data_IF_607359683795
#
_entry.id   IF_607359683795
#
_cell.length_a   1.000
_cell.length_b   1.000
_cell.length_c   1.000
_cell.angle_alpha   90.00
_cell.angle_beta   90.00
_cell.angle_gamma   90.00
#
_symmetry.space_group_name_H-M   'P 1'
#
loop_
_entity.id
_entity.type
_entity.pdbx_description
1 polymer ?
#
# COMPACT_ATOMS: atom_id res chain seq x y z
N UNK A 1 35.46 -20.27 19.25
CA UNK A 1 34.33 -19.19 19.46
C UNK A 1 33.95 -18.62 18.26
N UNK A 2 32.99 -18.70 17.68
CA UNK A 2 32.47 -17.92 16.88
C UNK A 2 31.67 -16.07 17.48
N UNK A 3 32.32 -15.43 17.35
CA UNK A 3 31.57 -13.75 17.42
C UNK A 3 30.22 -14.05 16.95
N UNK A 4 28.86 -13.60 17.58
CA UNK A 4 27.53 -13.73 17.59
C UNK A 4 28.00 -11.87 17.05
N UNK A 5 27.77 -11.15 15.97
CA UNK A 5 27.77 -10.02 15.86
C UNK A 5 26.47 -9.36 16.61
N UNK A 6 25.95 -9.34 17.14
CA UNK A 6 24.64 -8.39 17.92
C UNK A 6 24.52 -7.38 17.23
N UNK A 7 23.71 -7.43 16.35
CA UNK A 7 23.06 -6.35 15.78
C UNK A 7 22.85 -4.92 16.03
N UNK A 8 22.67 -3.94 16.39
CA UNK A 8 22.07 -2.69 17.12
C UNK A 8 20.47 -3.30 17.23
N UNK A 9 20.86 -3.15 18.77
CA UNK A 9 19.15 -3.05 19.25
C UNK A 9 18.03 -2.58 18.54
N UNK A 10 16.74 -3.35 17.71
CA UNK A 10 15.98 -2.73 17.12
C UNK A 10 14.83 -1.76 18.14
N UNK A 11 14.24 -0.76 17.56
CA UNK A 11 13.67 0.22 18.92
C UNK A 11 12.31 -0.65 18.40
N UNK A 12 11.60 -0.43 19.64
CA UNK A 12 10.39 -0.53 20.30
C UNK A 12 9.32 -0.42 19.26
N UNK A 13 8.41 -1.74 18.63
CA UNK A 13 7.30 -1.64 17.27
C UNK A 13 6.21 -0.50 18.70
N UNK A 14 5.77 0.75 17.72
CA UNK A 14 5.01 1.17 18.09
C UNK A 14 4.43 2.02 16.67
N UNK A 15 2.88 1.67 17.31
CA UNK A 15 1.82 1.64 15.78
C UNK A 15 0.39 1.46 16.43
N UNK A 16 -0.45 1.96 16.14
CA UNK A 16 -2.09 2.05 16.73
C UNK A 16 -2.81 0.74 15.75
N UNK A 17 -2.21 0.09 14.60
CA UNK A 17 -2.31 -1.17 14.01
C UNK A 17 -2.20 -2.11 14.28
N UNK A 18 -2.64 -2.88 15.28
CA UNK A 18 -2.02 -4.05 15.82
C UNK A 18 -2.11 -5.18 14.53
N UNK A 19 -2.48 -5.36 13.27
CA UNK A 19 -2.28 -6.37 12.59
C UNK A 19 -0.37 -5.81 11.77
N UNK A 20 -0.13 -4.56 11.87
CA UNK A 20 0.97 -3.90 11.31
C UNK A 20 1.75 -4.17 12.47
N UNK A 21 1.46 -3.96 14.10
CA UNK A 21 2.46 -4.79 15.15
C UNK A 21 2.77 -6.35 14.81
N UNK A 22 1.45 -6.65 14.51
CA UNK A 22 1.93 -8.03 14.52
C UNK A 22 2.91 -8.74 12.95
N UNK A 23 2.62 -8.14 12.01
CA UNK A 23 3.41 -8.21 10.92
C UNK A 23 4.80 -7.68 10.94
N UNK A 24 4.90 -6.74 11.99
CA UNK A 24 6.25 -6.78 12.00
C UNK A 24 6.66 -7.38 13.17
N UNK A 25 6.69 -8.05 14.02
CA UNK A 25 6.60 -8.78 15.24
C UNK A 25 7.30 -10.28 14.56
N UNK A 26 6.32 -10.65 13.63
CA UNK A 26 6.54 -11.51 13.07
C UNK A 26 7.76 -11.67 12.22
N UNK A 27 7.85 -10.45 11.61
CA UNK A 27 9.26 -10.65 10.60
C UNK A 27 10.41 -10.33 11.43
N UNK A 28 10.58 -9.79 12.69
CA UNK A 28 11.70 -9.80 14.01
C UNK A 28 11.82 -11.04 14.18
N UNK A 29 10.91 -11.70 14.73
CA UNK A 29 11.04 -13.41 15.13
C UNK A 29 11.29 -14.28 14.22
N UNK A 30 10.99 -14.17 12.87
CA UNK A 30 12.21 -14.88 11.89
C UNK A 30 13.36 -14.48 11.37
N UNK A 31 13.75 -13.39 11.82
CA UNK A 31 15.07 -12.92 11.72
C UNK A 31 15.72 -13.58 12.63
N UNK A 32 15.29 -13.37 13.91
CA UNK A 32 15.82 -14.38 15.33
C UNK A 32 15.95 -15.24 15.43
N UNK A 33 15.27 -16.35 14.57
CA UNK A 33 14.98 -17.67 14.29
C UNK A 33 16.50 -17.94 13.62
N UNK A 34 16.19 -17.13 12.40
CA UNK A 34 17.23 -17.36 11.40
C UNK A 34 18.96 -17.33 11.56
N UNK A 35 18.98 -16.55 12.50
CA UNK A 35 20.30 -15.56 13.15
C UNK A 35 20.44 -15.02 12.24
N UNK A 36 20.13 -13.86 11.23
CA UNK A 36 20.21 -13.41 10.29
C UNK A 36 21.03 -11.86 10.98
N UNK A 37 21.50 -11.18 10.57
CA UNK A 37 22.02 -9.98 10.90
C UNK A 37 21.21 -9.32 9.63
N UNK A 38 20.89 -7.57 9.92
CA UNK A 38 19.77 -7.12 8.83
C UNK A 38 21.03 -6.70 7.36
N UNK A 39 22.75 -6.94 7.61
CA UNK A 39 23.25 -6.67 6.99
C UNK A 39 23.53 -8.11 5.61
N UNK A 40 23.30 -8.91 6.66
CA UNK A 40 23.49 -10.86 6.17
C UNK A 40 21.59 -10.98 5.42
N UNK A 41 20.60 -10.46 5.58
CA UNK A 41 19.48 -10.67 5.12
C UNK A 41 19.21 -9.47 4.24
N UNK A 42 19.61 -8.57 4.11
CA UNK A 42 20.04 -7.40 3.09
C UNK A 42 20.64 -8.16 1.76
N UNK A 43 21.71 -9.03 1.80
CA UNK A 43 22.43 -9.90 0.53
C UNK A 43 21.31 -10.80 0.27
N UNK A 44 20.64 -12.01 1.18
CA UNK A 44 19.79 -12.78 1.14
C UNK A 44 18.72 -12.49 -0.27
N UNK A 45 18.08 -11.15 0.69
CA UNK A 45 16.75 -10.21 -0.21
C UNK A 45 17.28 -9.83 -1.25
N UNK A 46 18.34 -9.53 -1.80
CA UNK A 46 19.02 -8.77 -2.38
C UNK A 46 17.72 -7.69 -2.21
N UNK A 47 17.60 -6.85 -1.27
CA UNK A 47 16.97 -5.77 -0.98
C UNK A 47 18.02 -4.91 0.47
N UNK A 48 18.09 -3.52 0.46
CA UNK A 48 18.63 -2.46 1.15
C UNK A 48 18.39 -3.02 2.52
N UNK A 49 19.20 -3.05 3.47
CA UNK A 49 19.59 -3.17 4.59
C UNK A 49 18.16 -2.60 5.70
N UNK A 50 18.40 -1.06 4.90
CA UNK A 50 17.58 0.21 5.75
C UNK A 50 15.79 -0.36 5.26
N UNK A 51 15.17 -1.02 3.91
CA UNK A 51 14.21 -1.58 3.58
C UNK A 51 14.14 -2.34 4.12
N UNK A 52 14.59 -3.24 4.48
CA UNK A 52 14.03 -4.67 5.53
C UNK A 52 14.40 -3.99 7.04
N UNK A 53 14.83 -3.03 7.57
CA UNK A 53 14.80 -2.34 8.69
C UNK A 53 13.47 -1.53 8.72
N UNK A 54 13.06 -0.74 7.64
CA UNK A 54 11.67 -0.14 7.92
C UNK A 54 10.62 -1.05 7.74
N UNK A 55 10.61 -2.14 6.49
CA UNK A 55 9.85 -3.57 6.83
C UNK A 55 9.10 -3.98 8.10
N UNK A 56 10.57 -4.37 8.93
CA UNK A 56 10.04 -4.98 10.32
C UNK A 56 9.94 -3.55 11.56
N UNK A 57 9.94 -1.77 11.03
CA UNK A 57 9.51 -1.39 12.08
C UNK A 57 8.16 -0.94 12.38
N UNK A 58 7.09 -1.33 11.83
CA UNK A 58 5.82 -1.54 11.68
C UNK A 58 5.12 0.44 11.29
N UNK A 59 6.46 1.11 11.51
CA UNK A 59 6.16 3.16 10.64
C UNK A 59 4.46 3.36 9.74
N UNK A 60 5.11 2.18 8.73
CA UNK A 60 4.23 1.87 7.20
C UNK A 60 4.36 0.29 6.61
N UNK A 61 3.41 0.13 6.54
CA UNK A 61 2.44 -0.50 5.76
C UNK A 61 3.50 -1.22 4.71
N UNK A 62 4.80 -2.43 4.79
CA UNK A 62 5.64 -2.76 3.54
C UNK A 62 5.30 -3.26 2.57
N UNK A 63 6.19 -3.39 1.93
CA UNK A 63 5.71 -3.59 0.27
C UNK A 63 5.28 -5.29 0.72
N UNK A 64 4.72 -6.02 -0.83
CA UNK A 64 4.29 -7.47 -0.93
C UNK A 64 5.81 -7.86 -1.22
N UNK A 65 6.40 -7.54 -2.21
CA UNK A 65 8.00 -8.21 -2.60
C UNK A 65 8.99 -7.89 -1.27
N UNK A 66 9.04 -6.97 -0.95
CA UNK A 66 9.83 -6.69 0.60
C UNK A 66 9.84 -7.76 1.69
N UNK A 67 7.90 -8.04 2.01
CA UNK A 67 7.78 -8.79 2.84
C UNK A 67 8.26 -10.16 2.40
N UNK A 68 7.77 -10.79 1.26
CA UNK A 68 8.46 -11.91 0.69
C UNK A 68 9.55 -12.45 0.94
N UNK A 69 10.55 -11.52 0.31
CA UNK A 69 11.72 -11.57 0.02
C UNK A 69 12.60 -11.88 1.58
N UNK A 70 12.11 -10.91 2.69
CA UNK A 70 12.30 -10.82 3.86
C UNK A 70 12.11 -12.62 4.42
N UNK A 71 10.72 -12.92 4.64
CA UNK A 71 10.27 -14.27 4.63
C UNK A 71 11.38 -15.38 3.94
N UNK A 72 11.64 -15.32 2.66
CA UNK A 72 12.57 -16.51 2.06
C UNK A 72 13.84 -16.82 2.42
N UNK A 73 14.33 -15.22 2.30
CA UNK A 73 15.88 -15.15 3.00
C UNK A 73 15.73 -15.52 4.38
N UNK A 74 14.75 -15.58 5.36
CA UNK A 74 14.68 -16.30 6.75
C UNK A 74 14.72 -17.28 6.81
N UNK A 75 14.08 -18.27 5.41
CA UNK A 75 13.43 -19.62 5.39
C UNK A 75 12.06 -19.89 6.14
N UNK A 76 11.79 -18.83 5.87
CA UNK A 76 10.18 -18.78 6.79
C UNK A 76 9.23 -18.89 5.28
N UNK A 77 8.20 -19.13 6.00
CA UNK A 77 6.63 -19.50 5.39
C UNK A 77 6.21 -18.10 4.43
N UNK A 78 6.48 -18.16 3.25
CA UNK A 78 5.93 -16.95 2.11
C UNK A 78 4.87 -16.46 2.29
N UNK A 79 3.70 -17.64 2.62
CA UNK A 79 2.58 -17.64 2.54
C UNK A 79 2.15 -16.84 3.88
N UNK A 80 2.19 -17.59 4.97
CA UNK A 80 1.91 -16.87 6.19
C UNK A 80 2.25 -14.74 5.85
N UNK A 81 3.85 -15.08 6.04
CA UNK A 81 3.55 -13.61 5.66
C UNK A 81 2.99 -13.06 4.97
N UNK A 82 2.64 -13.46 3.69
CA UNK A 82 1.34 -12.33 2.95
C UNK A 82 0.23 -12.50 3.66
N UNK A 83 -0.09 -13.61 4.52
CA UNK A 83 -1.90 -13.09 5.11
C UNK A 83 -1.32 -12.19 6.03
N UNK A 84 -0.92 -12.21 6.84
CA UNK A 84 -0.18 -11.25 8.02
C UNK A 84 -0.15 -9.64 6.93
N UNK A 85 0.89 -9.68 6.16
CA UNK A 85 0.72 -8.43 5.57
C UNK A 85 -0.61 -7.72 4.80
N UNK A 86 -1.52 -9.03 4.14
CA UNK A 86 -2.99 -8.21 3.52
C UNK A 86 -3.78 -7.72 4.93
N UNK A 87 -3.50 -8.79 6.43
CA UNK A 87 -4.51 -8.00 7.46
C UNK A 87 -3.95 -6.48 7.74
N UNK A 88 -2.53 -6.90 7.69
CA UNK A 88 -1.74 -5.53 8.20
C UNK A 88 -2.37 -3.99 6.86
N UNK A 89 -2.26 -4.51 5.58
CA UNK A 89 -3.07 -3.76 4.73
C UNK A 89 -4.58 -3.19 5.10
N UNK A 90 -5.58 -4.18 4.86
CA UNK A 90 -6.55 -3.53 5.26
C UNK A 90 -7.13 -3.26 6.25
N UNK A 91 -6.26 -3.31 7.30
CA UNK A 91 -6.53 -2.96 8.81
C UNK A 91 -6.09 -0.75 8.71
N UNK A 92 -4.87 -0.91 7.68
CA UNK A 92 -4.00 0.44 7.65
C UNK A 92 -5.16 1.16 6.80
N UNK A 93 -5.85 0.48 5.66
CA UNK A 93 -6.90 1.49 4.61
C UNK A 93 -8.30 1.68 5.53
N UNK A 94 -8.36 1.10 6.69
CA UNK A 94 -9.77 1.01 7.90
C UNK A 94 -9.38 2.30 8.58
N UNK A 95 -8.47 3.06 8.82
CA UNK A 95 -7.81 4.14 9.50
C UNK A 95 -7.09 5.48 8.13
N UNK A 96 -8.11 6.38 8.91
CA UNK A 96 -8.26 7.95 8.41
C UNK A 96 -7.03 8.59 9.49
N UNK A 97 -5.96 8.96 7.90
CA UNK A 97 -5.45 9.18 8.21
C UNK A 97 -3.74 8.06 7.90
N UNK A 98 -4.15 6.54 7.90
CA UNK A 98 -3.13 5.51 7.25
C UNK A 98 -1.92 5.71 6.45
N UNK A 99 -1.69 7.01 6.04
CA UNK A 99 -0.52 7.32 4.95
C UNK A 99 -0.78 6.99 3.39
N UNK A 100 -2.20 6.43 2.90
CA UNK A 100 -2.38 5.94 1.82
C UNK A 100 -3.43 7.05 0.99
N UNK A 101 -3.01 7.35 0.08
CA UNK A 101 -3.78 8.10 -0.68
C UNK A 101 -5.40 8.45 -0.71
N UNK A 102 -5.78 9.59 -0.11
CA UNK A 102 -7.32 9.64 0.11
C UNK A 102 -8.10 9.08 -1.30
N UNK A 103 -8.49 8.39 -1.81
CA UNK A 103 -9.19 8.73 -3.42
C UNK A 103 -10.88 9.90 -3.28
N UNK A 104 -11.31 10.18 -2.55
CA UNK A 104 -12.52 11.46 -1.73
C UNK A 104 -11.85 12.28 -2.02
N UNK A 105 -10.44 12.67 -2.27
CA UNK A 105 -9.59 14.29 -2.02
C UNK A 105 -9.14 14.41 -3.72
N UNK A 106 -8.94 13.40 -4.54
CA UNK A 106 -8.81 13.48 -5.74
C UNK A 106 -9.38 14.17 -6.81
N UNK A 107 -8.85 15.53 -7.01
CA UNK A 107 -9.55 16.42 -7.94
C UNK A 107 -8.43 16.47 -8.97
N UNK A 108 -9.22 16.89 -10.46
CA UNK A 108 -8.73 16.75 -11.03
C UNK A 108 -7.17 15.65 -11.69
N UNK A 109 -6.93 15.58 -13.05
CA UNK A 109 -5.97 14.54 -13.20
C UNK A 109 -4.63 14.94 -12.65
N UNK A 110 -3.88 15.68 -12.32
CA UNK A 110 -2.83 15.71 -11.57
C UNK A 110 -2.76 15.59 -10.35
N UNK A 111 -3.80 15.43 -9.37
CA UNK A 111 -4.14 14.41 -8.22
C UNK A 111 -4.04 13.40 -8.49
N UNK A 112 -5.05 13.12 -9.12
CA UNK A 112 -4.90 11.41 -9.64
C UNK A 112 -3.77 10.82 -10.19
N UNK A 113 -2.74 11.76 -11.01
CA UNK A 113 -1.63 10.98 -11.19
C UNK A 113 -0.73 11.08 -10.19
N UNK A 114 -0.37 12.03 -8.77
CA UNK A 114 -0.08 11.80 -7.42
C UNK A 114 -0.63 10.80 -6.72
N UNK A 115 -2.15 10.23 -6.66
CA UNK A 115 -2.16 9.06 -6.06
C UNK A 115 -2.03 7.88 -6.66
N UNK A 116 -1.70 7.90 -7.79
CA UNK A 116 -1.63 6.50 -8.76
C UNK A 116 -0.41 6.13 -8.31
N UNK A 117 0.61 7.36 -8.45
CA UNK A 117 1.95 7.35 -8.07
C UNK A 117 2.41 7.00 -6.60
N UNK A 118 1.68 7.55 -5.54
CA UNK A 118 1.73 7.50 -4.61
C UNK A 118 1.43 5.66 -4.13
N UNK A 119 0.06 4.91 -4.70
CA UNK A 119 -0.08 3.67 -4.68
C UNK A 119 0.90 2.75 -4.88
N UNK A 120 1.41 3.39 -5.91
CA UNK A 120 2.51 2.15 -6.58
C UNK A 120 3.89 2.80 -5.68
N UNK A 121 4.65 3.52 -4.79
CA UNK A 121 4.87 3.68 -4.30
C UNK A 121 4.77 3.20 -2.68
N UNK A 122 3.63 3.19 -2.29
CA UNK A 122 3.38 2.15 -1.32
C UNK A 122 3.48 0.74 -1.11
N UNK A 123 3.23 0.40 -2.48
CA UNK A 123 3.01 -1.31 -3.18
C UNK A 123 4.49 -1.48 -3.43
N UNK A 124 5.50 -0.76 -2.83
CA UNK A 124 6.82 -0.98 -2.95
C UNK A 124 7.64 -0.85 -4.24
N UNK A 125 6.98 -0.43 -5.54
CA UNK A 125 7.79 0.19 -6.64
C UNK A 125 7.67 -1.27 -7.26
N UNK A 126 6.85 -1.82 -7.65
CA UNK A 126 7.03 -3.32 -8.12
C UNK A 126 6.89 -2.96 -9.71
N UNK A 127 8.17 -3.81 -10.25
CA UNK A 127 8.58 -3.89 -11.59
C UNK A 127 7.31 -4.37 -12.26
N UNK A 128 7.31 -3.40 -13.75
CA UNK A 128 6.26 -3.25 -14.46
C UNK A 128 5.91 -4.81 -15.10
N UNK A 129 6.64 -5.61 -15.04
CA UNK A 129 6.28 -7.04 -15.85
C UNK A 129 5.52 -7.74 -14.79
N UNK A 130 5.77 -7.26 -13.24
CA UNK A 130 4.91 -8.31 -12.29
C UNK A 130 3.82 -7.97 -12.37
N UNK A 131 3.89 -5.96 -12.50
CA UNK A 131 2.71 -5.41 -12.49
C UNK A 131 1.71 -5.98 -13.85
N UNK A 132 2.27 -6.44 -14.77
CA UNK A 132 1.20 -7.19 -15.81
C UNK A 132 0.44 -8.40 -15.53
N UNK A 133 1.44 -9.35 -15.25
CA UNK A 133 0.91 -10.19 -14.12
C UNK A 133 0.32 -10.60 -13.44
N UNK A 134 0.15 -9.26 -12.43
CA UNK A 134 -0.65 -9.73 -11.21
C UNK A 134 -1.94 -8.53 -11.74
N UNK A 135 -1.97 -7.74 -12.90
CA UNK A 135 -3.33 -7.07 -13.37
C UNK A 135 -4.23 -8.24 -13.69
N UNK A 136 -3.69 -9.43 -14.64
CA UNK A 136 -4.11 -10.08 -15.59
C UNK A 136 -4.10 -9.58 -16.67
N UNK A 137 -3.99 -10.68 -17.84
CA UNK A 137 -3.87 -10.63 -19.23
C UNK A 137 -4.07 -9.34 -19.76
N UNK A 138 -4.00 -8.49 -20.54
CA UNK A 138 -4.37 -7.87 -21.46
C UNK A 138 -5.50 -6.18 -20.61
N UNK A 139 -5.37 -6.41 -19.27
CA UNK A 139 -6.02 -5.37 -18.31
C UNK A 139 -4.91 -3.95 -18.06
N UNK A 140 -3.57 -4.54 -17.85
CA UNK A 140 -2.46 -3.45 -17.87
C UNK A 140 -1.01 -4.13 -18.53
N UNK A 141 -0.94 -3.70 -19.85
CA UNK A 141 -0.20 -3.60 -20.27
C UNK A 141 1.20 -3.28 -19.62
N UNK A 142 2.91 -4.09 -19.88
CA UNK A 142 3.63 -3.37 -19.07
C UNK A 142 4.21 -2.24 -20.00
N UNK A 143 3.97 -1.76 -20.71
CA UNK A 143 4.09 -0.06 -21.65
C UNK A 143 3.28 0.88 -20.84
N UNK A 144 2.09 0.66 -20.81
CA UNK A 144 0.82 1.11 -20.19
C UNK A 144 1.63 1.40 -18.90
N UNK A 145 1.64 0.33 -17.70
CA UNK A 145 2.04 0.44 -16.22
C UNK A 145 3.36 1.52 -16.36
N UNK A 146 4.11 1.47 -17.17
CA UNK A 146 5.20 2.07 -17.46
C UNK A 146 5.19 3.44 -17.28
N UNK A 147 3.78 3.95 -18.37
CA UNK A 147 3.66 5.22 -18.82
C UNK A 147 2.91 5.48 -17.28
N UNK A 148 2.48 4.94 -17.00
CA UNK A 148 1.22 5.65 -15.46
C UNK A 148 2.12 5.63 -14.65
N UNK A 149 3.02 4.60 -14.19
CA UNK A 149 3.80 5.18 -12.97
C UNK A 149 5.19 6.09 -13.22
N UNK A 150 5.30 6.68 -13.97
CA UNK A 150 6.13 7.52 -14.93
C UNK A 150 5.55 9.15 -14.86
N UNK A 151 4.27 8.97 -14.60
CA UNK A 151 3.34 9.87 -14.77
C UNK A 151 3.12 10.83 -16.04
N UNK A 152 3.15 10.04 -17.08
CA UNK A 152 3.46 10.84 -18.92
C UNK A 152 1.53 10.44 -18.80
N UNK A 153 0.81 8.74 -18.19
CA UNK A 153 -0.46 8.80 -18.87
C UNK A 153 -1.07 8.52 -17.99
N UNK A 154 -2.51 8.42 -17.76
CA UNK A 154 -3.50 7.54 -16.89
C UNK A 154 -3.88 6.42 -17.26
N UNK A 155 -4.60 5.65 -16.45
CA UNK A 155 -5.34 4.75 -17.19
C UNK A 155 -6.60 5.52 -17.91
N UNK A 156 -6.67 4.90 -19.00
CA UNK A 156 -7.63 5.11 -20.27
C UNK A 156 -9.31 4.31 -20.27
N UNK A 157 -9.41 3.64 -19.68
CA UNK A 157 -10.51 2.82 -19.06
C UNK A 157 -10.48 1.90 -17.95
N UNK A 158 -12.04 1.45 -17.69
CA UNK A 158 -12.28 1.09 -16.25
C UNK A 158 -11.51 -0.30 -15.92
N UNK A 159 -11.06 -0.99 -17.17
CA UNK A 159 -9.80 -1.77 -16.94
C UNK A 159 -8.55 -2.11 -16.69
N UNK A 160 -7.89 -0.74 -16.88
CA UNK A 160 -6.88 0.06 -16.87
C UNK A 160 -6.59 0.24 -15.74
N UNK A 161 -7.55 0.71 -15.25
CA UNK A 161 -7.40 1.54 -13.56
C UNK A 161 -7.88 -0.09 -12.09
N UNK A 162 -9.00 -0.98 -12.49
CA UNK A 162 -8.76 -2.12 -12.02
C UNK A 162 -7.63 -2.85 -12.09
N UNK A 163 -6.83 -3.13 -13.19
CA UNK A 163 -5.66 -3.44 -13.49
C UNK A 163 -4.28 -3.06 -12.38
N UNK A 164 -4.63 -1.68 -12.82
CA UNK A 164 -3.28 -0.71 -12.05
C UNK A 164 -3.27 -0.94 -10.59
N UNK A 165 -5.00 -0.89 -10.62
CA UNK A 165 -5.17 -1.26 -8.41
C UNK A 165 -4.58 -2.75 -8.02
N UNK A 166 -5.45 -3.52 -8.93
CA UNK A 166 -4.74 -5.25 -8.30
C UNK A 166 -3.29 -4.99 -8.33
N UNK A 167 -2.39 -4.57 -9.38
CA UNK A 167 -1.07 -4.46 -9.57
C UNK A 167 -0.58 -3.98 -8.20
N UNK A 168 -1.04 -2.86 -8.08
CA UNK A 168 -0.62 -2.36 -6.64
C UNK A 168 -1.07 -2.69 -5.18
N UNK A 169 -1.67 -4.27 -5.14
CA UNK A 169 -2.43 -4.82 -4.44
C UNK A 169 -3.29 -3.75 -3.55
N UNK A 170 -4.08 -3.04 -4.75
CA UNK A 170 -5.31 -1.79 -3.36
C UNK A 170 -6.10 -2.91 -3.23
N UNK A 171 -6.94 -2.81 -1.89
CA UNK A 171 -8.08 -4.01 -1.32
C UNK A 171 -9.59 -3.66 -2.84
N UNK A 172 -10.09 -4.41 -2.65
CA UNK A 172 -11.12 -4.67 -3.82
C UNK A 172 -11.87 -3.76 -3.73
N UNK A 173 -12.58 -4.01 -1.99
CA UNK A 173 -13.25 -2.78 -1.66
C UNK A 173 -12.95 -1.23 -1.86
N UNK A 174 -11.80 -1.36 -2.23
CA UNK A 174 -12.02 0.51 -2.24
C UNK A 174 -11.73 0.68 -3.85
N UNK A 175 -11.39 -0.45 -4.84
CA UNK A 175 -11.60 -0.48 -6.14
C UNK A 175 -12.62 1.13 -6.79
N UNK A 176 -14.16 0.85 -5.84
CA UNK A 176 -14.85 1.48 -6.62
C UNK A 176 -14.48 3.29 -6.27
N UNK A 177 -14.39 3.59 -5.16
CA UNK A 177 -13.56 4.30 -4.37
C UNK A 177 -12.46 5.06 -5.59
N UNK A 178 -11.53 4.73 -6.04
CA UNK A 178 -10.65 5.02 -6.96
C UNK A 178 -11.11 5.39 -8.27
N UNK A 179 -12.05 3.98 -8.95
CA UNK A 179 -12.67 4.33 -10.01
C UNK A 179 -13.72 5.88 -10.46
N UNK A 180 -14.51 6.26 -9.15
CA UNK A 180 -15.18 7.48 -8.92
C UNK A 180 -14.29 8.55 -8.80
N UNK A 181 -13.49 8.64 -8.26
CA UNK A 181 -12.12 9.34 -8.28
C UNK A 181 -11.52 9.70 -9.38
N UNK A 182 -11.07 8.47 -10.62
CA UNK A 182 -10.77 8.54 -12.03
C UNK A 182 -12.20 9.25 -12.93
N UNK A 183 -13.38 9.38 -12.38
CA UNK A 183 -14.03 9.71 -13.30
C UNK A 183 -14.28 10.82 -12.78
N UNK A 184 -14.47 11.31 -11.65
CA UNK A 184 -14.33 12.84 -11.41
C UNK A 184 -13.47 13.71 -12.01
N UNK A 185 -11.90 12.99 -11.70
CA UNK A 185 -10.77 13.54 -12.63
C UNK A 185 -11.15 14.01 -13.93
N UNK A 186 -11.69 12.97 -14.84
CA UNK A 186 -11.52 12.67 -16.18
C UNK A 186 -12.35 13.77 -16.82
N UNK A 187 -13.23 14.46 -15.69
CA UNK A 187 -14.60 14.64 -16.24
C UNK A 187 -15.89 14.06 -16.87
N UNK A 188 -15.65 12.68 -16.51
CA UNK A 188 -16.66 11.47 -16.93
C UNK A 188 -17.56 11.38 -16.60
N UNK A 189 -17.82 11.91 -15.14
CA UNK A 189 -18.94 12.55 -14.55
C UNK A 189 -19.73 13.61 -14.67
N UNK A 190 -20.63 13.66 -15.68
CA UNK A 190 -21.64 14.63 -15.79
C UNK A 190 -22.18 15.05 -14.24
N UNK A 191 -22.02 16.70 -13.63
CA UNK A 191 -22.10 16.78 -12.26
C UNK A 191 -23.46 16.55 -12.28
N UNK A 192 -23.54 15.41 -11.18
CA UNK A 192 -24.67 14.96 -10.50
C UNK A 192 -24.68 16.58 -9.26
N UNK A 193 -25.68 17.07 -9.24
CA UNK A 193 -25.88 18.61 -8.79
C UNK A 193 -25.95 17.78 -7.42
N UNK A 194 -25.18 18.32 -6.32
CA UNK A 194 -24.93 18.01 -5.06
C UNK A 194 -26.22 17.87 -4.47
N UNK A 195 -26.49 16.85 -3.54
CA UNK A 195 -27.25 16.27 -2.72
C UNK A 195 -27.68 17.41 -2.24
N UNK A 196 -29.09 18.53 -1.59
CA UNK A 196 -29.36 19.57 -0.64
C UNK A 196 -28.51 19.10 0.16
N UNK A 197 -27.48 19.41 0.86
CA UNK A 197 -26.80 19.59 2.26
C UNK A 197 -28.09 20.37 2.99
N UNK A 198 -29.09 19.02 3.93
CA UNK A 198 -30.15 19.10 4.65
C UNK A 198 -29.23 20.48 5.44
N UNK A 199 -29.53 21.42 5.87
CA UNK A 199 -29.14 22.90 6.78
C UNK A 199 -30.03 22.59 7.71
N UNK A 200 -30.44 21.69 8.31
CA UNK A 200 -31.45 21.85 9.58
C UNK A 200 -30.72 22.72 10.51
N UNK A 201 -30.31 23.58 10.39
CA UNK A 201 -29.74 24.71 11.54
C UNK A 201 -31.43 25.31 12.01
N UNK A 202 -30.98 25.12 13.70
CA UNK A 202 -31.53 26.67 14.42
C UNK A 202 -33.11 26.55 14.84
N UNK A 203 -33.43 26.98 16.33
CA UNK A 203 -33.39 27.89 17.28
C UNK A 203 -34.66 28.27 16.77
N UNK A 204 -36.06 27.90 17.78
CA UNK A 204 -36.94 29.28 18.77
C UNK A 204 -37.28 28.46 20.09
N UNK A 205 -36.77 29.31 21.41
CA UNK A 205 -37.37 30.11 21.84
C UNK A 205 -38.77 30.10 22.32
N UNK A 206 -39.81 29.62 22.86
CA UNK A 206 -40.54 30.09 23.47
C UNK A 206 -40.70 30.37 24.93
N UNK A 207 -40.47 31.58 25.69
CA UNK A 207 -40.96 32.09 26.75
C UNK A 207 -42.39 31.80 27.47
N UNK A 208 -43.48 31.23 28.06
CA UNK A 208 -44.11 31.42 28.95
C UNK A 208 -44.99 30.33 30.01
#
# INVERSE_FOLDING_TARGET
MTVTAVGRKENPIVSPNRELVALAQWLRDQRSASGHSYARLAVLAGCHATTLQRAASARAVPSARSVRAYARACGASEKKAMELWLKARRRNVRTPGGGSPDPLGVDGVEALRAGLRRLYELAGRPPVREMEERAGTGRLPHSTAHRIVGGRTVPRDIHQMTGFLTACSVAAAEHPLWIDAWRRALGRDTPSPPAPRTAAGAVGLVVR
#
